data_IF_617270759141
#
_entry.id   IF_617270759141
#
_cell.length_a   1.000
_cell.length_b   1.000
_cell.length_c   1.000
_cell.angle_alpha   90.00
_cell.angle_beta   90.00
_cell.angle_gamma   90.00
#
_symmetry.space_group_name_H-M   'P 1'
#
loop_
_entity.id
_entity.type
_entity.pdbx_description
1 polymer ?
#
# COMPACT_ATOMS: atom_id res chain seq x y z
N UNK A 1 0.09 -3.10 -6.80
CA UNK A 1 1.18 -3.42 -5.94
C UNK A 1 1.47 -3.91 -5.22
N UNK A 2 2.23 -5.24 -5.52
CA UNK A 2 2.70 -6.38 -4.49
C UNK A 2 3.77 -6.09 -3.49
N UNK A 3 3.34 -6.38 -2.47
CA UNK A 3 4.17 -5.82 -1.06
C UNK A 3 5.00 -7.25 -0.48
N UNK A 4 5.84 -7.48 -0.54
CA UNK A 4 6.76 -8.84 -0.14
C UNK A 4 6.97 -8.21 2.05
N UNK A 5 6.73 -9.14 3.08
CA UNK A 5 7.07 -8.56 4.17
C UNK A 5 8.37 -10.16 4.39
N UNK A 6 8.87 -9.21 5.62
CA UNK A 6 9.46 -10.08 6.63
C UNK A 6 9.35 -9.12 7.75
N UNK A 7 9.25 -10.35 9.12
CA UNK A 7 9.26 -9.96 10.03
C UNK A 7 8.15 -8.57 10.50
N UNK A 8 7.14 -8.86 10.11
CA UNK A 8 6.53 -7.44 10.08
C UNK A 8 6.48 -6.12 9.05
N UNK A 9 8.43 -6.30 8.53
CA UNK A 9 8.33 -5.20 7.88
C UNK A 9 8.55 -5.20 6.18
N UNK A 10 8.06 -4.19 5.94
CA UNK A 10 8.56 -3.98 4.00
C UNK A 10 9.53 -4.24 3.30
N UNK A 11 10.16 -5.36 2.66
CA UNK A 11 11.39 -5.91 2.11
C UNK A 11 11.34 -5.20 0.95
N UNK A 12 9.88 -5.11 -0.21
CA UNK A 12 10.18 -4.35 -1.91
C UNK A 12 8.57 -4.70 -2.02
N UNK A 13 8.56 -3.09 -2.35
CA UNK A 13 7.42 -2.77 -3.12
C UNK A 13 6.87 -2.74 -4.19
N UNK A 14 6.61 -3.36 -5.11
CA UNK A 14 6.06 -3.25 -6.68
C UNK A 14 5.35 -3.97 -7.52
N UNK A 15 5.16 -4.02 -8.83
CA UNK A 15 4.24 -4.27 -9.76
C UNK A 15 4.41 -5.48 -10.13
N UNK A 16 5.68 -5.91 -10.38
CA UNK A 16 6.43 -6.87 -10.62
C UNK A 16 6.87 -7.91 -10.35
N UNK A 17 6.62 -7.94 -8.95
CA UNK A 17 6.99 -8.76 -8.14
C UNK A 17 5.96 -10.21 -8.24
N UNK A 18 6.33 -11.14 -8.13
CA UNK A 18 6.10 -12.40 -8.68
C UNK A 18 4.97 -13.25 -7.69
N UNK A 19 4.17 -12.86 -7.99
CA UNK A 19 2.49 -13.49 -7.38
C UNK A 19 3.12 -14.77 -5.97
N UNK A 20 4.02 -15.38 -6.17
CA UNK A 20 4.18 -16.61 -5.30
C UNK A 20 5.21 -15.97 -4.55
N UNK A 21 5.96 -14.74 -4.44
CA UNK A 21 6.92 -14.14 -3.58
C UNK A 21 5.98 -13.25 -2.41
N UNK A 22 4.87 -12.26 -3.13
CA UNK A 22 3.99 -11.32 -2.32
C UNK A 22 3.47 -11.84 -1.54
N UNK A 23 3.02 -11.33 -0.50
CA UNK A 23 2.49 -11.79 1.07
C UNK A 23 1.25 -10.60 1.36
N UNK A 24 1.27 -9.64 0.26
CA UNK A 24 -0.05 -8.84 0.24
C UNK A 24 0.00 -8.07 -1.13
N UNK A 25 -1.00 -7.03 -1.21
CA UNK A 25 -0.95 -5.65 -1.98
C UNK A 25 -1.09 -4.34 -0.98
N UNK A 26 -0.39 -3.75 -1.80
CA UNK A 26 -0.87 -2.54 -1.27
C UNK A 26 -1.97 -1.56 -1.32
N UNK A 27 -2.43 -1.12 -0.27
CA UNK A 27 -3.71 -0.17 -0.22
C UNK A 27 -3.81 0.79 -0.65
N UNK A 28 -2.50 1.42 -0.58
CA UNK A 28 -2.32 2.91 -0.84
C UNK A 28 -2.51 3.95 0.64
N UNK A 29 -3.24 3.17 1.57
CA UNK A 29 -2.70 4.12 2.65
C UNK A 29 -1.47 3.94 3.66
N UNK A 30 -0.30 4.74 3.61
CA UNK A 30 0.52 5.05 3.85
C UNK A 30 1.07 6.21 5.57
N UNK A 31 1.44 5.76 6.67
CA UNK A 31 1.37 6.43 7.68
C UNK A 31 3.13 6.92 7.84
N UNK A 32 3.65 8.32 7.78
CA UNK A 32 4.86 8.33 8.74
C UNK A 32 4.83 9.24 9.42
N UNK A 33 5.78 9.47 10.56
CA UNK A 33 6.30 9.80 11.35
C UNK A 33 6.20 11.59 10.82
N UNK A 34 6.74 12.40 11.77
CA UNK A 34 7.19 13.76 11.68
C UNK A 34 8.97 13.41 10.68
N UNK A 35 9.51 12.51 11.61
CA UNK A 35 10.88 11.98 10.94
C UNK A 35 10.69 11.03 9.98
N UNK A 36 10.11 10.48 9.87
CA UNK A 36 9.84 9.23 8.56
C UNK A 36 9.33 9.85 7.38
N UNK A 37 8.58 11.16 8.01
CA UNK A 37 8.25 12.14 6.59
C UNK A 37 9.39 13.16 6.09
N UNK A 38 10.50 13.06 6.55
CA UNK A 38 11.68 14.06 6.65
C UNK A 38 12.71 12.69 5.26
N UNK A 39 12.51 11.90 5.98
CA UNK A 39 13.22 10.69 5.33
C UNK A 39 12.40 10.09 4.17
N UNK A 40 11.49 10.06 3.85
CA UNK A 40 11.00 9.98 2.47
C UNK A 40 11.04 11.14 1.53
N UNK A 41 10.91 12.23 2.19
CA UNK A 41 11.10 13.63 1.03
C UNK A 41 13.07 13.36 0.62
N UNK A 42 13.63 12.49 1.42
CA UNK A 42 14.59 12.68 0.38
C UNK A 42 15.22 11.76 -0.11
N UNK A 43 14.44 10.26 0.47
CA UNK A 43 14.20 9.43 -0.75
C UNK A 43 13.39 9.39 -1.98
N UNK A 44 12.48 10.30 -2.01
CA UNK A 44 11.87 11.50 -3.54
C UNK A 44 12.69 12.48 -3.89
N UNK A 45 13.90 12.97 -3.12
CA UNK A 45 14.61 13.96 -3.65
C UNK A 45 15.75 13.35 -4.49
N UNK A 46 16.32 12.26 -3.50
CA UNK A 46 17.09 11.24 -4.35
C UNK A 46 17.12 10.37 -5.96
N UNK A 47 15.72 9.86 -5.85
CA UNK A 47 15.17 9.61 -7.10
C UNK A 47 14.60 10.50 -8.06
N UNK A 48 14.25 11.78 -8.09
CA UNK A 48 14.27 12.31 -9.06
C UNK A 48 15.67 13.04 -9.51
N UNK A 49 16.92 13.24 -8.74
CA UNK A 49 18.01 13.11 -8.93
C UNK A 49 18.62 12.53 -9.65
N UNK A 50 18.37 11.00 -9.74
CA UNK A 50 18.31 10.05 -10.82
C UNK A 50 17.17 9.92 -12.09
N UNK A 51 16.80 11.17 -12.41
CA UNK A 51 15.61 10.85 -13.49
C UNK A 51 14.38 9.93 -13.47
N UNK A 52 14.47 9.68 -12.69
CA UNK A 52 12.86 8.98 -11.87
C UNK A 52 11.42 9.45 -11.45
N UNK A 53 11.38 10.95 -11.78
CA UNK A 53 10.65 11.87 -11.25
C UNK A 53 9.13 11.14 -12.11
N UNK A 54 9.21 10.52 -12.96
CA UNK A 54 7.93 10.02 -13.33
C UNK A 54 7.27 8.45 -12.77
N UNK A 55 8.13 7.73 -11.81
CA UNK A 55 7.87 6.95 -11.19
C UNK A 55 6.60 6.99 -10.13
N UNK A 56 5.76 6.12 -9.63
CA UNK A 56 4.77 5.88 -8.55
C UNK A 56 5.18 6.47 -7.33
N UNK A 57 4.76 6.62 -6.94
CA UNK A 57 4.91 6.95 -5.16
C UNK A 57 5.52 5.83 -4.10
N UNK A 58 4.77 4.78 -4.58
CA UNK A 58 5.53 3.09 -4.05
C UNK A 58 7.10 3.38 -4.15
N UNK A 59 7.95 3.55 -5.01
CA UNK A 59 8.69 3.53 -5.84
C UNK A 59 9.80 4.50 -4.44
N UNK A 60 8.81 5.57 -4.34
CA UNK A 60 9.83 6.18 -2.88
C UNK A 60 9.71 5.39 -1.68
N UNK A 61 8.80 4.89 -1.39
CA UNK A 61 8.57 3.99 -0.04
C UNK A 61 9.15 2.51 -0.05
N UNK A 62 9.69 2.06 -0.96
CA UNK A 62 10.38 1.27 -1.51
C UNK A 62 11.85 1.47 -0.96
N UNK A 63 12.23 2.49 -1.73
CA UNK A 63 13.82 3.52 -1.12
C UNK A 63 13.63 3.54 0.32
N UNK A 64 12.79 4.29 0.71
CA UNK A 64 12.72 4.60 2.20
C UNK A 64 12.50 3.13 3.09
N UNK A 65 12.55 1.98 2.69
CA UNK A 65 12.25 0.70 3.31
C UNK A 65 13.43 0.05 2.97
N UNK A 66 14.19 0.80 2.17
CA UNK A 66 15.57 0.31 2.11
C UNK A 66 16.67 0.53 3.56
N UNK A 67 16.34 2.24 4.05
CA UNK A 67 16.93 2.75 5.03
C UNK A 67 16.53 2.66 6.14
N UNK A 68 14.58 2.18 6.37
CA UNK A 68 14.30 2.88 7.39
C UNK A 68 13.09 1.73 7.68
N UNK A 69 12.59 1.29 9.15
CA UNK A 69 11.91 0.60 9.09
C UNK A 69 10.60 0.91 8.19
N UNK A 70 9.95 0.25 7.35
CA UNK A 70 8.00 0.40 7.04
C UNK A 70 7.40 -0.74 7.30
N UNK A 71 6.76 -0.50 8.16
CA UNK A 71 5.55 -1.80 9.37
C UNK A 71 4.52 -1.88 8.03
N UNK A 72 4.38 -3.01 7.68
CA UNK A 72 3.06 -3.34 7.46
C UNK A 72 2.15 -3.65 8.37
N UNK A 73 0.96 -3.23 7.97
CA UNK A 73 -0.36 -3.41 9.00
C UNK A 73 -1.31 -4.02 7.96
N UNK A 74 -1.97 -5.63 8.17
CA UNK A 74 -2.82 -5.86 7.36
C UNK A 74 -4.03 -5.03 7.61
N UNK A 75 -4.57 -5.33 6.44
CA UNK A 75 -6.29 -4.60 6.37
C UNK A 75 -7.04 -5.77 7.50
N UNK A 76 -6.95 -6.88 7.29
CA UNK A 76 -7.37 -8.25 8.36
C UNK A 76 -8.66 -8.67 7.62
N UNK A 77 -9.63 -8.68 8.10
CA UNK A 77 -11.06 -8.91 7.62
C UNK A 77 -11.69 -7.74 7.15
N UNK A 78 -11.43 -6.34 6.81
CA UNK A 78 -11.75 -5.56 6.50
C UNK A 78 -11.81 -5.67 4.94
N UNK A 79 -13.23 -5.48 4.26
CA UNK A 79 -13.21 -5.80 2.66
C UNK A 79 -12.78 -3.87 2.31
N UNK A 80 -12.19 -4.43 0.98
CA UNK A 80 -11.66 -2.90 0.20
C UNK A 80 -11.27 -3.71 -1.33
N UNK A 81 -11.44 -2.57 -1.92
CA UNK A 81 -11.02 -2.92 -3.14
C UNK A 81 -10.53 -1.55 -4.15
N UNK A 82 -9.56 -1.62 -5.13
CA UNK A 82 -9.60 -0.33 -5.89
C UNK A 82 -10.04 -0.59 -6.98
N UNK A 83 -10.80 1.05 -7.29
CA UNK A 83 -11.44 0.99 -8.36
C UNK A 83 -10.59 2.03 -9.93
N UNK A 84 -9.98 1.08 -10.41
CA UNK A 84 -9.39 1.43 -11.81
C UNK A 84 -10.26 1.30 -13.06
N UNK A 85 -11.42 0.61 -13.34
CA UNK A 85 -12.14 0.26 -14.42
C UNK A 85 -13.55 -0.19 -13.92
N UNK A 86 -14.01 0.43 -15.00
CA UNK A 86 -15.66 0.41 -14.85
C UNK A 86 -16.17 -1.70 -14.37
N UNK A 87 -15.19 -2.50 -14.55
CA UNK A 87 -15.51 -3.57 -13.65
C UNK A 87 -15.53 -3.35 -12.17
N UNK A 88 -14.42 -3.15 -11.67
CA UNK A 88 -13.70 -2.71 -10.39
C UNK A 88 -15.18 -1.92 -10.11
N UNK A 89 -15.49 -1.17 -10.46
CA UNK A 89 -16.73 -0.18 -10.15
C UNK A 89 -17.77 -0.88 -9.48
N UNK A 90 -18.22 -1.64 -10.51
CA UNK A 90 -19.95 -2.60 -10.42
C UNK A 90 -19.52 -3.80 -9.27
N UNK A 91 -18.56 -3.96 -8.92
CA UNK A 91 -18.17 -5.44 -8.30
C UNK A 91 -17.87 -4.41 -6.83
N UNK A 92 -17.17 -3.11 -6.73
CA UNK A 92 -17.39 -2.45 -5.40
C UNK A 92 -18.84 -2.61 -4.95
N UNK A 93 -19.55 -1.85 -5.78
CA UNK A 93 -21.34 -1.58 -5.51
C UNK A 93 -21.67 -3.25 -5.06
N UNK A 94 -21.85 -3.80 -5.81
CA UNK A 94 -22.79 -5.45 -5.87
C UNK A 94 -22.08 -6.22 -4.85
N UNK A 95 -20.85 -6.02 -4.15
CA UNK A 95 -20.08 -6.79 -3.43
C UNK A 95 -19.27 -6.43 -2.26
N UNK A 96 -18.52 -5.59 -2.11
CA UNK A 96 -17.79 -5.31 -1.57
C UNK A 96 -18.02 -3.77 -0.39
N UNK A 97 -19.06 -2.96 -1.38
CA UNK A 97 -19.74 -2.10 -0.47
C UNK A 97 -20.84 -2.32 0.75
N UNK A 98 -21.82 -3.61 0.47
CA UNK A 98 -22.33 -4.25 1.43
C UNK A 98 -21.91 -4.84 2.40
N UNK A 99 -20.57 -5.94 2.04
CA UNK A 99 -19.40 -6.20 3.30
C UNK A 99 -19.44 -5.19 3.89
N UNK A 100 -18.96 -3.80 3.47
CA UNK A 100 -18.62 -2.35 4.24
C UNK A 100 -19.84 -2.43 5.49
N UNK A 101 -20.71 -2.31 4.56
CA UNK A 101 -22.29 -1.73 5.12
C UNK A 101 -22.38 -2.47 6.57
N UNK A 102 -22.29 -3.75 6.11
CA UNK A 102 -22.53 -4.71 7.61
C UNK A 102 -22.03 -4.64 8.64
N UNK A 103 -20.75 -4.18 8.58
CA UNK A 103 -19.18 -4.08 9.22
C UNK A 103 -19.92 -2.62 10.13
N UNK A 104 -19.89 -1.46 9.44
CA UNK A 104 -20.59 -0.41 9.77
C UNK A 104 -22.10 -0.41 10.81
N UNK A 105 -22.79 -1.48 10.17
CA UNK A 105 -23.99 -1.38 11.12
C UNK A 105 -24.02 -2.48 12.29
N UNK A 106 -22.96 -3.26 12.24
CA UNK A 106 -22.62 -4.07 13.38
C UNK A 106 -22.86 -3.39 14.69
N UNK A 107 -23.22 -3.47 15.99
CA UNK A 107 -23.31 -3.18 16.92
C UNK A 107 -21.60 -2.89 17.44
N UNK A 108 -21.53 -1.69 18.31
CA UNK A 108 -20.48 -1.71 18.81
C UNK A 108 -19.33 -3.02 19.32
N UNK A 109 -18.54 -3.16 18.71
CA UNK A 109 -17.38 -3.87 19.09
C UNK A 109 -16.54 -3.29 20.57
#
# INVERSE_FOLDING_TARGET
>A
MKVKVNEGLVVDIRKDLDPAEADGENVGIVKFSRTGAKHLIDAMDLLISRGLEREWAPRAFREFATHFPLHAVSTGEYPWIEIDFPEDYRKAKEEVLPKINAIVDSPCL
#
